data_IF_772937380537
#
_entry.id   IF_772937380537
#
_cell.length_a   1.000
_cell.length_b   1.000
_cell.length_c   1.000
_cell.angle_alpha   90.00
_cell.angle_beta   90.00
_cell.angle_gamma   90.00
#
_symmetry.space_group_name_H-M   'P 1'
#
loop_
_entity.id
_entity.type
_entity.pdbx_description
1 polymer ?
2 non-polymer ?
3 water ?
#
# COMPACT_ATOMS: atom_id res chain seq x y z
N UNK A 2 -11.62 9.71 -2.72
CA UNK A 2 -10.35 9.46 -1.99
C UNK A 2 -9.26 9.05 -2.97
N UNK A 3 -8.00 9.38 -2.66
CA UNK A 3 -6.82 9.05 -3.50
C UNK A 3 -5.94 7.91 -2.90
N UNK A 4 -5.75 6.84 -3.66
CA UNK A 4 -4.91 5.71 -3.31
C UNK A 4 -3.63 5.72 -4.18
N UNK A 5 -2.49 5.57 -3.53
CA UNK A 5 -1.21 5.36 -4.15
C UNK A 5 -0.89 3.87 -4.02
N UNK A 6 -0.73 3.18 -5.15
CA UNK A 6 -0.37 1.78 -5.22
C UNK A 6 1.08 1.73 -5.59
N UNK A 7 1.90 1.22 -4.66
CA UNK A 7 3.33 1.04 -4.81
C UNK A 7 3.55 -0.44 -5.01
N UNK A 8 3.82 -0.80 -6.24
CA UNK A 8 3.94 -2.18 -6.66
C UNK A 8 4.84 -2.27 -7.87
N UNK A 9 5.82 -3.15 -7.79
CA UNK A 9 6.77 -3.30 -8.88
C UNK A 9 6.37 -4.30 -9.96
N UNK A 10 5.23 -4.99 -9.83
CA UNK A 10 4.72 -5.86 -10.90
C UNK A 10 3.54 -5.16 -11.54
N UNK A 11 3.73 -4.79 -12.81
CA UNK A 11 2.74 -4.06 -13.60
C UNK A 11 1.41 -4.83 -13.73
N UNK A 12 1.42 -6.16 -13.86
CA UNK A 12 0.17 -6.93 -13.81
C UNK A 12 -0.63 -6.82 -12.50
N UNK A 13 0.02 -6.86 -11.34
CA UNK A 13 -0.70 -6.72 -10.05
C UNK A 13 -1.14 -5.28 -9.82
N UNK A 14 -0.25 -4.34 -10.14
CA UNK A 14 -0.56 -2.94 -10.07
C UNK A 14 -1.81 -2.66 -10.89
N UNK A 15 -1.88 -3.13 -12.12
CA UNK A 15 -3.11 -2.94 -12.91
C UNK A 15 -4.37 -3.58 -12.32
N UNK A 16 -4.27 -4.75 -11.70
CA UNK A 16 -5.48 -5.37 -11.11
C UNK A 16 -6.01 -4.50 -9.97
N UNK A 17 -5.13 -4.06 -9.08
CA UNK A 17 -5.52 -3.20 -7.95
C UNK A 17 -6.03 -1.84 -8.47
N UNK A 18 -5.33 -1.25 -9.44
CA UNK A 18 -5.76 0.04 -10.02
C UNK A 18 -7.19 -0.11 -10.56
N UNK A 19 -7.42 -1.12 -11.39
CA UNK A 19 -8.75 -1.38 -12.01
C UNK A 19 -9.84 -1.51 -10.99
N UNK A 20 -9.57 -2.27 -9.93
CA UNK A 20 -10.54 -2.49 -8.89
C UNK A 20 -10.81 -1.25 -8.00
N UNK A 21 -9.77 -0.51 -7.63
CA UNK A 21 -9.98 0.73 -6.90
C UNK A 21 -10.67 1.80 -7.78
N UNK A 22 -10.37 1.86 -9.05
CA UNK A 22 -11.08 2.82 -9.90
C UNK A 22 -12.59 2.51 -10.00
N UNK A 23 -12.91 1.24 -10.14
CA UNK A 23 -14.31 0.80 -10.15
C UNK A 23 -15.04 1.15 -8.90
N UNK A 24 -14.34 1.22 -7.76
CA UNK A 24 -14.91 1.60 -6.48
C UNK A 24 -14.98 3.09 -6.29
N UNK A 25 -14.47 3.85 -7.25
CA UNK A 25 -14.57 5.30 -7.22
C UNK A 25 -13.40 6.00 -6.57
N UNK A 26 -12.28 5.30 -6.34
CA UNK A 26 -11.06 5.95 -5.83
C UNK A 26 -10.28 6.59 -6.99
N UNK A 27 -9.61 7.72 -6.75
CA UNK A 27 -8.54 8.16 -7.65
C UNK A 27 -7.24 7.39 -7.36
N UNK A 28 -6.59 6.85 -8.38
CA UNK A 28 -5.37 6.08 -8.24
C UNK A 28 -4.12 6.79 -8.85
N UNK A 29 -3.06 6.87 -8.05
CA UNK A 29 -1.69 7.12 -8.54
C UNK A 29 -0.84 5.89 -8.23
N UNK A 30 0.15 5.64 -9.10
CA UNK A 30 0.93 4.41 -9.08
C UNK A 30 2.41 4.78 -8.91
N UNK A 31 3.18 3.80 -8.43
CA UNK A 31 4.60 3.91 -8.33
C UNK A 31 5.14 2.52 -8.38
N UNK A 32 6.30 2.33 -8.99
CA UNK A 32 6.83 1.01 -9.30
C UNK A 32 8.15 0.70 -8.58
N UNK A 33 8.61 1.64 -7.75
CA UNK A 33 9.76 1.45 -6.90
C UNK A 33 9.69 2.39 -5.73
N UNK A 34 10.68 2.25 -4.85
CA UNK A 34 10.73 2.95 -3.59
C UNK A 34 10.92 4.42 -3.76
N UNK A 35 11.73 4.81 -4.75
CA UNK A 35 11.97 6.23 -4.99
C UNK A 35 10.69 6.96 -5.48
N UNK A 36 10.05 6.38 -6.49
CA UNK A 36 8.73 6.83 -7.02
C UNK A 36 7.63 6.87 -5.96
N UNK A 37 7.60 5.91 -5.04
CA UNK A 37 6.65 5.89 -3.93
C UNK A 37 6.81 7.09 -3.07
N UNK A 38 8.03 7.38 -2.71
CA UNK A 38 8.30 8.57 -1.92
C UNK A 38 7.96 9.91 -2.62
N UNK A 39 8.20 9.98 -3.93
CA UNK A 39 7.96 11.18 -4.70
C UNK A 39 6.46 11.36 -4.84
N UNK A 40 5.74 10.28 -5.12
CA UNK A 40 4.28 10.32 -5.29
C UNK A 40 3.62 10.65 -3.96
N UNK A 41 4.08 9.99 -2.91
CA UNK A 41 3.65 10.34 -1.57
C UNK A 41 3.69 11.87 -1.26
N UNK A 42 4.82 12.52 -1.53
CA UNK A 42 5.01 13.93 -1.16
C UNK A 42 4.21 14.85 -2.07
N UNK A 43 4.21 14.54 -3.37
CA UNK A 43 3.55 15.35 -4.39
C UNK A 43 2.05 15.17 -4.43
N UNK A 44 1.56 13.97 -4.19
CA UNK A 44 0.13 13.64 -4.35
C UNK A 44 -0.63 13.61 -3.05
N UNK A 45 0.07 13.51 -1.93
CA UNK A 45 -0.56 13.37 -0.61
C UNK A 45 -1.75 12.38 -0.65
N UNK A 46 -1.53 11.12 -0.94
CA UNK A 46 -2.67 10.18 -0.95
C UNK A 46 -3.33 10.03 0.45
N UNK A 47 -4.59 9.65 0.44
CA UNK A 47 -5.30 9.29 1.68
C UNK A 47 -4.90 7.90 2.19
N UNK A 48 -4.43 7.03 1.31
CA UNK A 48 -3.97 5.70 1.69
C UNK A 48 -2.96 5.24 0.68
N UNK A 49 -2.06 4.38 1.14
CA UNK A 49 -1.01 3.75 0.37
C UNK A 49 -1.07 2.21 0.56
N UNK A 50 -1.12 1.47 -0.56
CA UNK A 50 -0.99 0.03 -0.63
C UNK A 50 0.45 -0.12 -1.07
N UNK A 51 1.25 -0.77 -0.23
CA UNK A 51 2.69 -0.82 -0.38
C UNK A 51 3.16 -2.25 -0.39
N UNK A 52 3.58 -2.73 -1.54
CA UNK A 52 4.26 -4.01 -1.50
C UNK A 52 5.62 -3.90 -0.69
N UNK A 53 6.04 -5.01 -0.07
CA UNK A 53 7.24 -5.08 0.79
C UNK A 53 8.54 -5.17 -0.04
N UNK A 54 8.43 -5.73 -1.25
CA UNK A 54 9.59 -5.98 -2.11
C UNK A 54 9.52 -5.11 -3.35
N UNK A 55 10.43 -4.12 -3.43
CA UNK A 55 10.52 -3.06 -4.47
C UNK A 55 11.96 -2.77 -5.01
N UNK A 56 12.13 -2.49 -6.31
CA UNK A 56 13.47 -2.25 -6.87
C UNK A 56 14.37 -1.19 -6.09
N UNK A 59 13.41 -0.86 -0.03
CA UNK A 59 12.38 -1.85 0.10
C UNK A 59 11.12 -1.15 0.63
N UNK A 60 9.99 -1.85 0.53
CA UNK A 60 8.76 -1.46 1.22
C UNK A 60 8.93 -1.12 2.68
N UNK A 61 9.77 -1.88 3.40
CA UNK A 61 10.01 -1.61 4.83
C UNK A 61 10.65 -0.24 5.00
N UNK A 62 11.68 0.03 4.22
CA UNK A 62 12.32 1.34 4.15
C UNK A 62 11.37 2.51 3.74
N UNK A 63 10.52 2.31 2.74
CA UNK A 63 9.57 3.35 2.32
C UNK A 63 8.61 3.72 3.47
N UNK A 64 8.09 2.70 4.15
CA UNK A 64 7.11 2.91 5.20
C UNK A 64 7.75 3.58 6.40
N UNK A 65 8.96 3.12 6.76
CA UNK A 65 9.78 3.81 7.75
C UNK A 65 9.91 5.34 7.47
N UNK A 66 10.26 5.71 6.25
CA UNK A 66 10.54 7.12 6.03
C UNK A 66 9.27 7.91 5.97
N UNK A 67 8.22 7.33 5.39
CA UNK A 67 6.91 7.94 5.42
C UNK A 67 6.47 8.34 6.81
N UNK A 68 6.58 7.40 7.76
CA UNK A 68 6.20 7.58 9.18
C UNK A 68 6.97 8.64 9.94
N UNK A 69 8.15 8.99 9.43
CA UNK A 69 8.85 10.19 9.90
C UNK A 69 7.99 11.45 9.85
N UNK A 70 7.16 11.60 8.83
CA UNK A 70 6.39 12.83 8.68
C UNK A 70 4.88 12.67 8.71
N UNK A 71 4.37 11.45 8.55
CA UNK A 71 2.96 11.28 8.21
C UNK A 71 2.30 10.09 8.90
N UNK A 72 1.04 10.29 9.26
CA UNK A 72 0.24 9.18 9.74
C UNK A 72 -0.65 8.53 8.64
N UNK A 73 -0.34 8.78 7.37
CA UNK A 73 -1.17 8.24 6.28
C UNK A 73 -1.27 6.73 6.44
N UNK A 74 -2.46 6.17 6.41
CA UNK A 74 -2.59 4.72 6.46
C UNK A 74 -1.87 3.94 5.35
N UNK A 75 -1.16 2.89 5.76
CA UNK A 75 -0.37 2.04 4.91
C UNK A 75 -0.92 0.62 5.03
N UNK A 76 -1.25 0.01 3.92
CA UNK A 76 -1.64 -1.39 3.86
C UNK A 76 -0.54 -2.14 3.11
N UNK A 77 0.21 -2.97 3.85
CA UNK A 77 1.27 -3.76 3.27
C UNK A 77 0.69 -4.99 2.58
N UNK A 78 1.20 -5.25 1.39
CA UNK A 78 0.79 -6.37 0.53
C UNK A 78 2.06 -7.19 0.18
N UNK A 79 2.02 -8.50 0.37
CA UNK A 79 3.19 -9.31 0.07
C UNK A 79 2.83 -10.81 -0.05
N UNK A 80 3.56 -11.47 -0.96
CA UNK A 80 3.68 -12.91 -1.05
C UNK A 80 4.26 -13.56 0.23
N UNK A 81 5.14 -12.86 0.97
CA UNK A 81 5.65 -13.37 2.25
C UNK A 81 4.55 -13.35 3.27
N UNK A 82 4.33 -14.52 3.86
CA UNK A 82 3.21 -14.74 4.72
C UNK A 82 3.60 -15.36 6.04
N UNK A 83 4.85 -15.25 6.47
CA UNK A 83 5.19 -15.74 7.79
C UNK A 83 4.97 -14.66 8.84
N UNK A 84 4.93 -15.12 10.09
CA UNK A 84 4.70 -14.31 11.28
C UNK A 84 5.70 -13.21 11.31
N UNK A 85 6.96 -13.56 11.05
CA UNK A 85 8.05 -12.60 11.11
C UNK A 85 7.82 -11.47 10.10
N UNK A 86 7.31 -11.79 8.91
CA UNK A 86 7.04 -10.76 7.85
C UNK A 86 5.94 -9.81 8.25
N UNK A 87 4.87 -10.37 8.76
CA UNK A 87 3.67 -9.59 9.13
C UNK A 87 4.00 -8.72 10.29
N UNK A 88 4.67 -9.31 11.26
CA UNK A 88 4.96 -8.57 12.50
C UNK A 88 5.93 -7.41 12.23
N UNK A 89 6.97 -7.65 11.44
CA UNK A 89 7.91 -6.55 11.15
C UNK A 89 7.33 -5.50 10.18
N UNK A 90 6.50 -5.88 9.22
CA UNK A 90 5.72 -4.87 8.52
C UNK A 90 4.85 -4.03 9.47
N UNK A 91 4.11 -4.65 10.38
CA UNK A 91 3.25 -3.85 11.29
C UNK A 91 4.05 -2.96 12.23
N UNK A 92 5.17 -3.48 12.73
CA UNK A 92 6.00 -2.77 13.68
C UNK A 92 6.76 -1.66 12.99
N UNK A 93 7.07 -1.81 11.71
CA UNK A 93 7.73 -0.72 10.95
C UNK A 93 6.73 0.33 10.43
N UNK A 94 5.43 0.18 10.78
CA UNK A 94 4.43 1.20 10.54
C UNK A 94 3.19 0.83 9.75
N UNK A 95 3.19 -0.28 9.02
CA UNK A 95 1.96 -0.77 8.40
C UNK A 95 0.78 -0.84 9.39
N UNK A 96 -0.35 -0.40 8.89
CA UNK A 96 -1.62 -0.50 9.59
C UNK A 96 -2.22 -1.87 9.34
N UNK A 97 -1.79 -2.55 8.29
CA UNK A 97 -2.37 -3.79 7.91
C UNK A 97 -1.41 -4.44 6.92
N UNK A 98 -1.57 -5.75 6.81
CA UNK A 98 -0.68 -6.61 6.07
C UNK A 98 -1.55 -7.70 5.49
N UNK A 99 -1.70 -7.69 4.17
CA UNK A 99 -2.46 -8.65 3.44
C UNK A 99 -1.48 -9.41 2.52
N UNK A 100 -1.70 -10.72 2.37
CA UNK A 100 -0.81 -11.54 1.55
C UNK A 100 -1.36 -11.81 0.14
N UNK A 101 -0.44 -12.06 -0.78
CA UNK A 101 -0.76 -12.37 -2.17
C UNK A 101 -0.62 -13.88 -2.36
N UNK A 102 -1.55 -14.48 -3.08
CA UNK A 102 -2.62 -13.74 -3.76
C UNK A 102 -3.75 -13.40 -2.79
N UNK A 103 -4.41 -12.29 -3.07
CA UNK A 103 -5.49 -11.77 -2.24
C UNK A 103 -6.82 -11.88 -2.96
N UNK A 104 -7.86 -11.63 -2.20
CA UNK A 104 -9.19 -11.51 -2.69
C UNK A 104 -9.38 -10.04 -2.94
N UNK A 105 -9.79 -9.72 -4.16
CA UNK A 105 -10.17 -8.36 -4.54
C UNK A 105 -11.16 -7.73 -3.54
N UNK A 106 -12.24 -8.43 -3.21
CA UNK A 106 -13.25 -7.89 -2.29
C UNK A 106 -12.73 -7.62 -0.88
N UNK A 107 -11.86 -8.50 -0.38
CA UNK A 107 -11.20 -8.32 0.91
C UNK A 107 -10.29 -7.12 0.93
N UNK A 108 -9.47 -6.96 -0.12
CA UNK A 108 -8.62 -5.78 -0.27
C UNK A 108 -9.49 -4.52 -0.16
N UNK A 109 -10.58 -4.50 -0.92
CA UNK A 109 -11.46 -3.33 -0.89
C UNK A 109 -12.02 -3.13 0.47
N UNK A 110 -12.44 -4.18 1.16
CA UNK A 110 -13.02 -4.03 2.49
C UNK A 110 -12.01 -3.47 3.50
N UNK A 111 -10.77 -3.89 3.36
CA UNK A 111 -9.70 -3.51 4.28
C UNK A 111 -9.23 -2.06 4.02
N UNK A 112 -9.13 -1.66 2.76
CA UNK A 112 -8.94 -0.23 2.41
C UNK A 112 -10.02 0.65 3.02
N UNK A 113 -11.30 0.31 2.83
CA UNK A 113 -12.38 1.09 3.46
C UNK A 113 -12.28 1.11 4.99
N UNK A 114 -11.85 0.01 5.60
CA UNK A 114 -11.74 -0.04 7.04
C UNK A 114 -10.60 0.84 7.51
N UNK A 115 -9.49 0.88 6.78
CA UNK A 115 -8.44 1.84 7.08
C UNK A 115 -8.94 3.31 6.97
N UNK A 116 -9.73 3.65 5.93
CA UNK A 116 -10.17 5.05 5.73
C UNK A 116 -11.22 5.45 6.75
N UNK A 117 -12.10 4.53 7.08
CA UNK A 117 -13.10 4.72 8.12
C UNK A 117 -12.41 5.16 9.40
N UNK A 118 -11.29 4.51 9.75
CA UNK A 118 -10.53 4.89 10.95
C UNK A 118 -9.29 5.69 10.64
N UNK A 119 -9.47 6.98 10.40
CA UNK A 119 -8.40 7.81 9.87
C UNK A 119 -8.95 9.10 9.25
X LIG B 1 13.93 -0.97 7.17
#
# INVERSE_FOLDING_TARGET
>A
MKKILIVDDEKPISDIIKFNMTKEGYEVVTAFNGREALEQFEAEQPDIIILDLMLPEIDGLEVAKTIRKTSSVPILMLSAKDSEFDKVIGLELGADDYVTKPFSNRELQARVKALLRRSQ
>B hetero
1 XE XE
#
